data_IF_050995541817
#
_entry.id   IF_050995541817
#
_cell.length_a   1.000
_cell.length_b   1.000
_cell.length_c   1.000
_cell.angle_alpha   90.00
_cell.angle_beta   90.00
_cell.angle_gamma   90.00
#
_symmetry.space_group_name_H-M   'P 1'
#
loop_
_entity.id
_entity.type
_entity.pdbx_description
1 polymer ?
#
# COMPACT_ATOMS: atom_id res chain seq x y z
N UNK A 1 -4.06 22.69 18.31
CA UNK A 1 -4.50 22.80 16.67
C UNK A 1 -3.08 24.03 16.05
N UNK A 2 -3.06 23.08 15.04
CA UNK A 2 -2.97 22.56 13.85
C UNK A 2 -1.93 22.14 12.99
N UNK A 3 -0.80 21.81 12.92
CA UNK A 3 0.21 22.10 12.17
C UNK A 3 0.13 21.95 10.61
N UNK A 4 -1.07 21.52 10.21
CA UNK A 4 -1.40 20.76 9.31
C UNK A 4 -2.89 21.70 8.40
N UNK A 5 -3.00 23.00 7.32
CA UNK A 5 -4.13 23.03 6.96
C UNK A 5 -5.06 22.07 6.40
N UNK A 6 -5.78 21.86 6.54
CA UNK A 6 -7.16 20.96 5.50
C UNK A 6 -6.45 20.43 4.07
N UNK A 7 -6.26 21.53 3.29
CA UNK A 7 -5.97 21.57 2.06
C UNK A 7 -4.18 20.92 2.06
N UNK A 8 -3.27 21.42 2.83
CA UNK A 8 -1.91 20.59 3.10
C UNK A 8 -2.31 19.09 3.03
N UNK A 9 -3.25 18.44 3.87
CA UNK A 9 -3.46 16.83 4.68
C UNK A 9 -4.04 16.26 3.59
N UNK A 10 -5.01 17.33 2.51
CA UNK A 10 -5.53 16.76 1.16
C UNK A 10 -4.71 16.14 0.24
N UNK A 11 -3.72 17.68 0.25
CA UNK A 11 -2.56 17.60 -0.96
C UNK A 11 -1.44 15.95 -0.26
N UNK A 12 -0.97 16.06 1.15
CA UNK A 12 -0.56 14.96 1.50
C UNK A 12 -1.06 13.65 1.13
N UNK A 13 -2.25 13.52 1.62
CA UNK A 13 -3.02 12.16 1.17
C UNK A 13 -3.19 11.67 -0.60
N UNK A 14 -3.21 13.03 -1.10
CA UNK A 14 -2.91 12.47 -2.71
C UNK A 14 -1.50 11.53 -3.12
N UNK A 15 -0.35 12.35 -2.63
CA UNK A 15 0.04 12.35 -3.29
C UNK A 15 0.88 11.03 -2.39
N UNK A 16 0.69 10.28 -1.19
CA UNK A 16 0.74 9.48 -0.48
C UNK A 16 0.21 7.92 -1.57
N UNK A 17 -1.62 8.58 -1.36
CA UNK A 17 -2.34 7.24 -2.24
C UNK A 17 -1.59 7.22 -3.97
N UNK A 18 -0.88 8.26 -4.12
CA UNK A 18 -0.07 8.51 -5.47
C UNK A 18 0.83 7.06 -5.57
N UNK A 19 1.82 7.10 -4.50
CA UNK A 19 2.98 6.50 -4.45
C UNK A 19 2.50 5.53 -4.35
N UNK A 20 1.50 4.89 -3.60
CA UNK A 20 0.73 3.79 -3.06
C UNK A 20 0.45 2.79 -4.36
N UNK A 21 -0.01 3.45 -5.27
CA UNK A 21 -0.27 3.01 -6.65
C UNK A 21 0.66 2.93 -7.39
N UNK A 22 1.62 3.63 -7.61
CA UNK A 22 2.46 3.09 -8.21
C UNK A 22 3.63 2.07 -7.68
N UNK A 23 3.64 1.70 -6.38
CA UNK A 23 4.35 0.66 -5.82
C UNK A 23 3.65 -0.12 -6.05
N UNK A 24 2.24 -0.71 -5.75
CA UNK A 24 1.54 -1.47 -5.91
C UNK A 24 1.39 -2.10 -7.96
N UNK A 25 1.12 -0.87 -8.52
CA UNK A 25 1.02 -1.47 -9.47
C UNK A 25 2.15 -1.97 -10.32
N UNK A 26 3.59 -1.45 -9.28
CA UNK A 26 4.86 -2.08 -10.00
C UNK A 26 5.21 -3.25 -9.34
N UNK A 27 4.84 -3.95 -8.05
CA UNK A 27 5.37 -4.84 -7.20
C UNK A 27 4.61 -6.12 -7.79
N UNK A 28 3.07 -5.78 -7.79
CA UNK A 28 2.33 -6.43 -8.09
C UNK A 28 1.56 -6.99 -9.40
N UNK A 29 1.40 -5.86 -10.43
CA UNK A 29 0.95 -5.87 -11.70
C UNK A 29 2.25 -6.13 -12.89
N UNK A 30 3.05 -5.38 -12.53
CA UNK A 30 4.02 -5.43 -13.83
C UNK A 30 5.03 -6.87 -13.57
N UNK A 31 5.63 -6.54 -11.54
CA UNK A 31 6.48 -7.70 -11.52
C UNK A 31 6.32 -9.24 -11.92
N UNK A 32 4.63 -9.19 -11.02
CA UNK A 32 4.03 -10.68 -11.29
C UNK A 32 3.89 -10.95 -13.36
N UNK A 33 3.15 -10.46 -13.98
CA UNK A 33 2.78 -10.13 -15.37
C UNK A 33 4.48 -10.91 -15.83
N UNK A 34 5.45 -9.61 -15.49
CA UNK A 34 7.05 -10.16 -16.45
C UNK A 34 7.26 -11.45 -15.71
N UNK A 35 7.48 -12.03 -14.30
CA UNK A 35 7.50 -13.28 -13.88
C UNK A 35 6.09 -14.39 -14.78
N UNK A 36 5.36 -13.81 -15.21
CA UNK A 36 4.04 -14.76 -15.85
C UNK A 36 4.89 -15.24 -16.95
N UNK A 37 5.22 -13.95 -17.80
CA UNK A 37 5.77 -14.14 -19.03
C UNK A 37 7.14 -14.97 -19.34
N UNK A 38 8.05 -14.77 -17.84
CA UNK A 38 9.29 -15.54 -18.00
C UNK A 38 9.65 -17.01 -17.43
N UNK A 39 8.53 -17.26 -16.74
CA UNK A 39 8.33 -18.63 -15.79
C UNK A 39 7.01 -19.52 -15.92
N UNK A 40 5.97 -19.13 -16.85
CA UNK A 40 4.93 -19.73 -17.52
C UNK A 40 4.03 -19.56 -15.90
N UNK A 41 2.74 -19.95 -16.76
CA UNK A 41 1.39 -19.63 -16.31
C UNK A 41 0.90 -20.46 -14.83
N UNK A 42 1.42 -19.65 -13.62
CA UNK A 42 1.03 -19.90 -12.02
C UNK A 42 -0.33 -19.09 -11.95
N UNK A 43 -0.85 -19.95 -11.32
CA UNK A 43 -2.48 -19.44 -10.23
C UNK A 43 -1.77 -18.74 -9.58
N UNK A 44 -0.94 -18.43 -9.08
CA UNK A 44 -0.43 -17.71 -7.69
C UNK A 44 -0.06 -15.94 -8.44
N UNK A 45 0.77 -16.03 -9.71
CA UNK A 45 0.92 -14.98 -10.66
C UNK A 45 -0.41 -13.84 -10.79
N UNK A 46 -1.43 -14.89 -11.41
CA UNK A 46 -3.04 -14.25 -12.09
C UNK A 46 -3.49 -13.68 -10.47
N UNK A 47 -3.58 -14.44 -9.34
CA UNK A 47 -4.09 -13.94 -7.95
C UNK A 47 -3.37 -12.97 -7.61
N UNK A 48 -1.94 -12.72 -7.76
CA UNK A 48 -1.11 -11.45 -7.43
C UNK A 48 -1.57 -9.86 -8.21
N UNK A 49 -1.67 -10.63 -9.42
CA UNK A 49 -2.20 -9.62 -10.76
C UNK A 49 -3.41 -9.18 -10.36
N UNK A 50 -4.10 -9.64 -10.38
CA UNK A 50 -6.03 -9.31 -9.56
C UNK A 50 -5.55 -8.59 -8.31
N UNK A 51 -5.11 -9.22 -7.36
CA UNK A 51 -5.07 -8.21 -6.11
C UNK A 51 -4.52 -6.77 -6.42
N UNK A 52 -3.50 -6.69 -7.09
CA UNK A 52 -2.75 -5.37 -7.70
C UNK A 52 -3.64 -4.82 -8.02
N UNK A 53 -4.40 -4.84 -9.03
CA UNK A 53 -5.44 -4.34 -9.67
C UNK A 53 -6.42 -3.31 -8.62
N UNK A 54 -7.07 -4.62 -7.46
CA UNK A 54 -8.24 -4.04 -7.02
C UNK A 54 -7.43 -3.43 -5.94
N UNK A 55 -6.17 -3.35 -5.00
CA UNK A 55 -5.71 -2.29 -4.62
C UNK A 55 -5.53 -1.00 -5.39
N UNK A 56 -5.21 -1.30 -6.74
CA UNK A 56 -4.82 -0.06 -7.43
C UNK A 56 -6.58 1.03 -7.04
N UNK A 57 -7.18 0.11 -7.69
CA UNK A 57 -8.92 0.79 -8.00
C UNK A 57 -9.09 0.98 -6.58
N UNK A 58 -9.04 0.40 -5.28
CA UNK A 58 -9.30 1.01 -4.29
C UNK A 58 -8.79 2.41 -4.05
N UNK A 59 -7.34 2.44 -4.28
CA UNK A 59 -6.33 3.45 -3.78
C UNK A 59 -7.02 5.24 -4.82
N UNK A 60 -7.23 4.46 -5.83
CA UNK A 60 -7.81 5.34 -7.07
C UNK A 60 -9.54 5.65 -6.34
N UNK A 61 -10.12 5.07 -5.66
CA UNK A 61 -11.09 5.47 -4.94
C UNK A 61 -11.23 6.22 -4.02
N UNK A 62 -9.94 5.82 -3.02
CA UNK A 62 -9.92 6.46 -2.12
C UNK A 62 -9.26 8.10 -2.02
N UNK A 63 -8.79 8.34 -3.32
CA UNK A 63 -8.26 9.52 -3.70
C UNK A 63 -9.76 10.54 -4.14
N UNK A 64 -10.33 10.11 -4.67
CA UNK A 64 -11.28 10.73 -5.14
C UNK A 64 -12.43 10.76 -3.73
N UNK A 65 -12.55 10.09 -2.71
CA UNK A 65 -13.21 9.67 -1.81
C UNK A 65 -12.95 11.29 -0.79
N UNK A 66 -11.36 10.90 -0.82
CA UNK A 66 -10.91 12.44 -0.30
C UNK A 66 -10.77 13.65 -0.90
N UNK A 67 -10.88 13.79 -2.18
CA UNK A 67 -11.20 15.15 -3.11
C UNK A 67 -13.16 15.40 -2.81
N UNK A 68 -14.17 14.35 -2.93
CA UNK A 68 -15.20 15.02 -2.49
C UNK A 68 -15.72 15.29 -1.21
N UNK A 69 -14.81 14.96 -0.06
CA UNK A 69 -14.97 14.94 1.46
C UNK A 69 -16.05 14.80 2.31
N UNK A 70 -16.30 13.61 0.98
CA UNK A 70 -18.11 12.63 1.30
C UNK A 70 -17.59 11.95 2.65
N UNK A 71 -17.90 12.34 4.31
CA UNK A 71 -17.67 11.50 5.13
C UNK A 71 -17.51 9.85 5.24
N UNK A 72 -18.97 9.35 4.45
CA UNK A 72 -19.20 8.07 4.65
C UNK A 72 -17.81 7.88 3.80
N UNK A 73 -17.42 8.07 2.67
CA UNK A 73 -16.32 7.38 1.54
C UNK A 73 -14.84 7.52 2.25
N UNK A 74 -14.97 8.26 3.20
CA UNK A 74 -13.51 8.71 4.01
C UNK A 74 -13.25 7.02 5.14
N UNK A 75 -14.43 7.57 5.98
CA UNK A 75 -14.74 6.06 6.86
C UNK A 75 -14.85 4.69 6.14
N UNK A 76 -15.11 4.62 5.11
CA UNK A 76 -14.93 3.27 4.25
C UNK A 76 -13.62 3.38 3.86
N UNK A 77 -12.77 4.44 3.23
CA UNK A 77 -11.54 4.20 2.67
C UNK A 77 -10.28 4.16 3.76
N UNK A 78 -10.71 4.34 5.10
CA UNK A 78 -9.81 4.27 6.38
C UNK A 78 -10.27 2.67 6.51
N UNK A 79 -11.57 2.05 6.80
CA UNK A 79 -11.45 0.39 6.92
C UNK A 79 -10.78 -0.16 5.87
N UNK A 80 -10.36 0.11 4.79
CA UNK A 80 -9.81 -0.60 3.18
C UNK A 80 -8.12 -0.51 3.96
N UNK A 81 -8.15 1.19 4.16
CA UNK A 81 -6.51 1.06 4.44
C UNK A 81 -6.05 0.12 5.24
N UNK A 82 -6.90 0.04 6.45
CA UNK A 82 -6.69 -0.83 7.64
C UNK A 82 -6.46 -2.39 7.52
N UNK A 83 -7.21 -2.45 6.42
CA UNK A 83 -7.63 -4.03 5.81
C UNK A 83 -6.21 -4.59 4.45
N UNK A 84 -5.80 -3.39 4.08
CA UNK A 84 -4.61 -3.41 3.06
C UNK A 84 -3.32 -3.66 3.94
N UNK A 85 -3.28 -2.88 5.58
CA UNK A 85 -2.41 -3.08 6.76
C UNK A 85 -1.99 -4.34 6.85
N UNK A 86 -3.39 -4.97 7.33
CA UNK A 86 -3.49 -6.58 8.07
C UNK A 86 -3.11 -7.18 6.99
N UNK A 87 -3.25 -7.47 5.45
CA UNK A 87 -2.51 -8.31 4.54
C UNK A 87 -1.11 -8.19 4.32
N UNK A 88 -0.91 -6.77 4.47
CA UNK A 88 0.85 -6.69 4.21
C UNK A 88 1.59 -7.02 5.48
N UNK A 89 1.03 -6.85 6.25
CA UNK A 89 1.90 -7.52 7.57
C UNK A 89 1.81 -9.22 7.57
N UNK A 90 0.33 -9.76 6.85
CA UNK A 90 0.36 -11.40 6.80
C UNK A 90 1.13 -12.10 6.53
N UNK A 91 1.09 -11.27 5.05
CA UNK A 91 2.38 -11.90 4.06
C UNK A 91 3.60 -11.52 3.99
N UNK A 92 4.03 -9.41 4.31
CA UNK A 92 5.06 -9.15 4.43
C UNK A 92 6.06 -9.66 5.28
N UNK A 93 5.79 -10.42 6.82
CA UNK A 93 6.33 -10.67 7.48
C UNK A 93 6.96 -12.10 7.35
N UNK A 94 6.29 -12.89 7.39
CA UNK A 94 6.74 -14.36 6.45
C UNK A 94 7.58 -14.29 5.49
N UNK A 95 7.25 -13.37 3.97
CA UNK A 95 8.54 -13.50 3.44
C UNK A 95 9.79 -12.71 3.56
N UNK A 96 9.61 -11.78 4.52
CA UNK A 96 10.90 -11.11 5.15
C UNK A 96 11.72 -12.46 5.66
N UNK A 97 10.92 -12.73 6.84
CA UNK A 97 11.86 -13.99 7.75
C UNK A 97 12.47 -14.80 6.27
N UNK A 98 11.56 -15.51 5.66
CA UNK A 98 12.26 -16.39 4.41
C UNK A 98 13.38 -16.22 3.85
N UNK A 99 13.12 -14.65 3.66
CA UNK A 99 13.98 -13.97 3.03
C UNK A 99 15.33 -13.90 3.73
N UNK A 100 15.77 -13.72 4.59
CA UNK A 100 16.39 -13.68 6.21
C UNK A 100 17.06 -15.10 5.96
N UNK A 101 16.03 -15.94 6.40
CA UNK A 101 16.82 -17.19 6.34
C UNK A 101 17.35 -17.96 5.13
N UNK A 102 17.27 -17.31 3.88
CA UNK A 102 17.73 -17.78 2.68
C UNK A 102 18.98 -17.12 2.30
N UNK A 103 18.87 -15.52 2.46
CA UNK A 103 19.99 -14.43 1.91
C UNK A 103 20.74 -14.06 3.50
N UNK A 104 20.53 -14.50 4.34
CA UNK A 104 21.43 -14.06 5.64
C UNK A 104 21.17 -12.63 6.27
N UNK A 105 22.36 -11.79 6.77
CA UNK A 105 22.49 -10.76 6.98
C UNK A 105 23.10 -9.89 5.94
N UNK A 106 22.72 -10.10 4.60
CA UNK A 106 23.33 -9.57 3.53
C UNK A 106 22.78 -8.56 3.07
N UNK A 107 23.28 -7.47 1.98
CA UNK A 107 23.12 -5.78 1.81
C UNK A 107 21.60 -5.63 1.54
N UNK A 108 21.44 -7.00 0.87
CA UNK A 108 20.00 -7.05 -0.08
C UNK A 108 19.15 -7.22 0.91
N UNK A 109 19.06 -7.63 1.65
CA UNK A 109 18.47 -8.08 3.01
C UNK A 109 18.02 -7.03 3.84
N UNK A 110 18.93 -6.39 4.12
CA UNK A 110 18.67 -4.98 5.02
C UNK A 110 18.05 -3.88 3.96
N UNK A 111 17.99 -3.98 2.96
CA UNK A 111 17.81 -3.01 2.08
C UNK A 111 16.13 -3.43 2.07
N UNK A 112 15.67 -4.54 1.71
CA UNK A 112 14.56 -4.90 1.93
C UNK A 112 13.58 -4.64 2.81
N UNK A 113 13.88 -5.36 3.95
CA UNK A 113 13.91 -4.56 5.07
C UNK A 113 13.37 -3.11 5.93
N UNK A 114 14.35 -2.30 5.01
CA UNK A 114 14.51 -0.81 5.36
C UNK A 114 12.96 -0.54 4.26
N UNK A 115 12.77 -0.80 3.52
CA UNK A 115 11.49 -0.89 2.39
C UNK A 115 10.31 -1.16 2.99
N UNK A 116 10.52 -2.24 3.40
CA UNK A 116 9.13 -2.82 4.13
C UNK A 116 8.93 -1.96 5.70
N UNK A 117 9.96 -1.77 6.41
CA UNK A 117 9.76 -0.57 7.43
C UNK A 117 8.70 0.84 7.00
N UNK A 118 9.70 1.35 5.69
CA UNK A 118 9.17 2.32 5.15
C UNK A 118 7.78 2.66 4.54
N UNK A 119 7.24 1.55 3.84
CA UNK A 119 6.32 1.33 3.83
C UNK A 119 5.33 0.87 4.53
N UNK A 120 5.26 0.19 5.68
CA UNK A 120 4.54 0.36 7.05
C UNK A 120 4.42 1.48 7.73
N UNK A 121 5.16 1.95 8.01
CA UNK A 121 5.08 3.57 8.61
C UNK A 121 4.57 4.46 7.84
N UNK A 122 4.90 4.71 5.87
CA UNK A 122 4.43 5.63 5.31
C UNK A 122 2.73 5.12 5.39
N UNK A 123 2.26 3.62 5.41
CA UNK A 123 0.86 3.54 5.73
C UNK A 123 0.22 4.28 7.18
N UNK A 124 0.73 3.42 7.66
CA UNK A 124 0.18 3.89 9.26
C UNK A 124 -0.06 5.49 9.38
N UNK A 125 0.93 6.23 8.87
CA UNK A 125 0.98 8.14 8.20
C UNK A 125 -0.56 7.91 7.16
N UNK A 126 -0.96 6.87 6.38
CA UNK A 126 -1.57 7.15 5.30
C UNK A 126 -3.37 6.97 6.47
N UNK A 127 -3.17 6.11 7.69
CA UNK A 127 -4.47 6.02 8.19
C UNK A 127 -4.73 7.14 9.03
N UNK A 128 -3.68 7.64 9.60
CA UNK A 128 -4.12 8.57 10.64
C UNK A 128 -4.38 10.05 9.90
N UNK A 129 -3.93 10.07 8.86
CA UNK A 129 -4.40 11.23 8.18
C UNK A 129 -6.11 11.03 7.33
N UNK A 130 -6.19 9.82 6.88
CA UNK A 130 -7.63 9.61 6.63
C UNK A 130 -8.48 9.66 7.65
N UNK A 131 -8.08 9.17 8.47
CA UNK A 131 -8.82 9.16 10.37
C UNK A 131 -9.10 10.95 10.75
N UNK A 132 -8.36 11.55 10.60
CA UNK A 132 -8.20 13.23 11.01
C UNK A 132 -9.05 13.70 9.78
N UNK A 133 -8.98 13.47 8.96
CA UNK A 133 -10.22 13.97 7.84
C UNK A 133 -11.23 13.48 7.96
N UNK A 134 -11.68 12.48 8.07
CA UNK A 134 -12.92 11.67 8.62
C UNK A 134 -13.98 12.29 10.00
N UNK A 135 -12.95 13.07 10.79
CA UNK A 135 -13.29 13.44 12.18
C UNK A 135 -13.44 14.79 12.27
N UNK A 136 -12.45 15.41 11.52
CA UNK A 136 -12.82 16.91 11.33
C UNK A 136 -14.28 17.32 10.41
#
# INVERSE_FOLDING_TARGET
MGFFKDSTLQIFLTIYHGSLIATFFFDYIVRNSVRWITSGLKWNYITNVLLGIIFVAIIIWAIMSVWSRIRRNLLISLVVLIIILVIRLGFGIPDTIDKHKKYGNSSFYKEELVVFIVQILVHLFGIAATWMLANN
#
